data_IF_610208767208
#
_entry.id   IF_610208767208
#
_cell.length_a   1.000
_cell.length_b   1.000
_cell.length_c   1.000
_cell.angle_alpha   90.00
_cell.angle_beta   90.00
_cell.angle_gamma   90.00
#
_symmetry.space_group_name_H-M   'P 1'
#
loop_
_entity.id
_entity.type
_entity.pdbx_description
1 polymer ?
#
# COMPACT_ATOMS: atom_id res chain seq x y z
N UNK A 1 39.63 -33.02 -5.82
CA UNK A 1 39.46 -31.97 -6.29
C UNK A 1 37.81 -31.66 -5.78
N UNK A 2 37.69 -30.58 -5.02
CA UNK A 2 36.37 -29.97 -4.82
C UNK A 2 35.18 -30.79 -4.08
N UNK A 3 35.09 -30.63 -3.07
CA UNK A 3 34.20 -29.51 -2.52
C UNK A 3 32.61 -29.22 -2.99
N UNK A 4 31.49 -29.35 -2.48
CA UNK A 4 30.66 -28.85 -1.88
C UNK A 4 29.50 -28.95 -1.62
N UNK A 5 29.37 -29.27 -0.04
CA UNK A 5 28.01 -30.11 0.62
C UNK A 5 26.97 -28.69 0.98
N UNK A 6 25.75 -29.29 0.33
CA UNK A 6 25.08 -28.33 0.56
C UNK A 6 24.14 -28.96 1.63
N UNK A 7 23.54 -28.75 3.22
CA UNK A 7 22.63 -28.98 3.62
C UNK A 7 21.47 -28.56 3.64
N UNK A 8 20.47 -29.24 3.20
CA UNK A 8 18.52 -28.91 3.08
C UNK A 8 18.27 -29.69 4.44
N UNK A 9 18.32 -28.01 5.32
CA UNK A 9 17.72 -28.83 6.46
C UNK A 9 15.87 -28.37 6.48
N UNK A 10 15.31 -28.84 6.59
CA UNK A 10 14.02 -29.49 6.84
C UNK A 10 13.66 -28.46 7.71
N UNK A 11 13.12 -27.63 7.55
CA UNK A 11 12.29 -26.77 8.50
C UNK A 11 10.66 -27.84 8.58
N UNK A 12 10.81 -28.62 9.80
CA UNK A 12 9.54 -29.20 10.48
C UNK A 12 8.73 -27.69 10.81
N UNK A 13 7.27 -27.54 10.01
CA UNK A 13 6.14 -27.13 10.44
C UNK A 13 5.53 -28.05 11.04
N UNK A 14 5.80 -27.88 12.44
CA UNK A 14 4.78 -28.90 13.52
C UNK A 14 3.74 -28.38 13.55
N UNK A 15 2.81 -28.94 12.79
CA UNK A 15 1.21 -28.95 13.38
C UNK A 15 1.67 -29.36 14.60
N UNK A 16 1.20 -28.36 15.54
CA UNK A 16 0.08 -28.51 16.99
C UNK A 16 -0.01 -27.32 17.67
N UNK A 17 -0.88 -25.75 17.61
CA UNK A 17 -1.00 -25.07 18.44
C UNK A 17 -2.22 -24.21 17.85
N UNK A 18 -2.83 -24.98 17.64
CA UNK A 18 -4.40 -23.95 17.39
C UNK A 18 -4.93 -23.40 18.79
N UNK A 19 -4.44 -21.89 18.85
CA UNK A 19 -5.26 -20.81 19.53
C UNK A 19 -5.01 -19.38 18.64
N UNK A 20 -6.51 -19.03 17.85
CA UNK A 20 -7.10 -18.15 18.36
C UNK A 20 -8.11 -17.52 16.79
N UNK A 21 -9.45 -17.76 17.34
CA UNK A 21 -10.33 -17.38 16.18
C UNK A 21 -10.48 -16.28 15.37
N UNK A 22 -10.76 -16.16 13.90
CA UNK A 22 -10.77 -15.67 12.75
C UNK A 22 -11.59 -14.17 13.61
N UNK A 23 -10.61 -12.89 13.93
CA UNK A 23 -10.48 -11.46 13.88
C UNK A 23 -11.06 -11.28 12.36
N UNK A 24 -12.23 -10.24 12.19
CA UNK A 24 -12.95 -10.18 11.15
C UNK A 24 -12.42 -9.11 10.13
N UNK A 25 -12.12 -9.78 9.14
CA UNK A 25 -11.11 -9.08 8.11
C UNK A 25 -11.71 -7.36 7.94
N UNK A 26 -10.74 -6.42 8.49
CA UNK A 26 -10.62 -4.90 8.72
C UNK A 26 -10.20 -4.53 6.80
N UNK A 27 -11.35 -4.26 6.28
CA UNK A 27 -11.35 -3.65 5.36
C UNK A 27 -11.25 -2.20 5.28
N UNK A 28 -9.94 -1.53 5.16
CA UNK A 28 -10.25 -0.24 4.51
C UNK A 28 -8.61 0.55 4.20
N UNK A 29 -8.41 -0.41 2.97
CA UNK A 29 -7.81 0.51 1.95
C UNK A 29 -8.04 -0.06 0.30
N UNK A 30 -9.39 0.83 -0.28
CA UNK A 30 -9.76 0.89 -1.18
C UNK A 30 -9.66 -0.41 -1.80
N UNK A 31 -9.10 -1.68 -1.39
CA UNK A 31 -9.79 -2.83 -2.49
C UNK A 31 -9.43 -4.09 -1.41
N UNK A 32 -8.19 -3.99 -0.70
CA UNK A 32 -7.58 -5.03 -0.13
C UNK A 32 -8.15 -5.47 1.11
N UNK A 33 -8.43 -6.57 1.42
CA UNK A 33 -8.27 -7.45 2.94
C UNK A 33 -7.23 -7.54 3.29
N UNK A 34 -7.00 -7.51 4.64
CA UNK A 34 -5.63 -7.94 5.35
C UNK A 34 -6.78 -7.98 7.13
N UNK A 35 -6.39 -8.70 7.36
CA UNK A 35 -5.80 -9.24 8.70
C UNK A 35 -5.49 -8.17 9.84
N UNK A 36 -5.70 -7.52 10.82
CA UNK A 36 -4.90 -6.75 11.40
C UNK A 36 -4.05 -7.15 12.10
N UNK A 37 -2.60 -6.62 12.52
CA UNK A 37 -1.61 -6.76 13.53
C UNK A 37 -2.03 -6.60 14.43
N UNK A 38 -1.91 -8.10 15.54
CA UNK A 38 -2.09 -8.17 16.59
C UNK A 38 -0.54 -7.98 17.32
N UNK A 39 -0.26 -6.76 18.09
CA UNK A 39 1.21 -6.55 19.07
C UNK A 39 1.25 -7.15 20.54
N UNK A 40 2.13 -7.78 20.69
CA UNK A 40 2.58 -8.59 21.89
C UNK A 40 3.29 -7.98 22.95
N UNK A 41 2.89 -8.36 24.14
CA UNK A 41 3.33 -7.24 24.76
C UNK A 41 4.64 -7.01 25.11
N UNK A 42 5.65 -5.53 24.85
CA UNK A 42 7.09 -5.79 25.13
C UNK A 42 7.16 -6.26 23.68
N UNK A 43 7.10 -6.14 22.73
CA UNK A 43 7.32 -6.71 20.84
C UNK A 43 8.23 -5.10 20.82
N UNK A 44 9.04 -5.22 20.50
CA UNK A 44 9.73 -4.30 20.10
C UNK A 44 9.31 -3.67 18.40
N UNK A 45 9.19 -2.29 18.42
CA UNK A 45 8.39 -1.63 17.70
C UNK A 45 9.68 -1.81 15.79
N UNK A 46 8.56 -1.62 14.80
CA UNK A 46 9.39 -2.36 13.48
C UNK A 46 10.39 -3.60 13.72
N UNK A 47 9.78 -4.49 14.33
CA UNK A 47 10.40 -5.52 13.92
C UNK A 47 9.98 -6.91 12.89
N UNK A 48 10.70 -7.94 12.74
CA UNK A 48 10.95 -8.48 11.78
C UNK A 48 9.39 -8.71 11.08
N UNK A 49 8.24 -9.16 11.92
CA UNK A 49 7.24 -9.89 12.03
C UNK A 49 6.42 -8.35 11.56
N UNK A 50 6.51 -7.51 11.65
CA UNK A 50 5.98 -6.35 11.82
C UNK A 50 6.21 -5.91 10.15
N UNK A 51 7.36 -5.80 10.24
CA UNK A 51 7.83 -5.72 8.52
C UNK A 51 7.52 -6.56 7.73
N UNK A 52 7.38 -7.59 7.75
CA UNK A 52 6.80 -8.46 6.87
C UNK A 52 5.41 -8.65 6.58
N UNK A 53 4.65 -8.20 7.72
CA UNK A 53 3.33 -7.26 7.79
C UNK A 53 2.98 -6.52 6.78
N UNK A 54 3.30 -5.13 6.97
CA UNK A 54 3.44 -3.56 6.18
C UNK A 54 3.32 -4.66 4.79
N UNK A 55 5.24 -5.26 4.21
CA UNK A 55 5.35 -5.63 3.03
C UNK A 55 4.51 -6.40 2.35
N UNK A 56 3.99 -7.16 2.84
CA UNK A 56 2.78 -8.14 2.36
C UNK A 56 1.57 -7.21 1.83
N UNK A 57 1.22 -6.07 2.61
CA UNK A 57 0.16 -5.08 2.42
C UNK A 57 0.40 -3.86 1.28
N UNK A 58 1.74 -3.41 1.56
CA UNK A 58 1.92 -2.97 -0.01
C UNK A 58 2.34 -3.32 -0.87
N UNK A 59 2.60 -5.03 -0.82
CA UNK A 59 3.39 -5.99 -2.20
C UNK A 59 1.71 -6.08 -2.75
N UNK A 60 0.76 -6.65 -1.97
CA UNK A 60 -0.88 -6.90 -2.23
C UNK A 60 -0.99 -5.34 -3.42
N UNK A 61 -0.72 -4.14 -2.28
CA UNK A 61 -1.29 -3.07 -2.85
C UNK A 61 -0.94 -2.75 -4.36
N UNK A 62 0.61 -2.62 -4.83
CA UNK A 62 0.81 -2.40 -5.43
C UNK A 62 0.47 -3.01 -6.73
N UNK A 63 -0.01 -4.41 -6.53
CA UNK A 63 -0.38 -5.52 -7.53
C UNK A 63 -1.78 -5.11 -8.52
N UNK A 64 -2.47 -4.75 -6.88
CA UNK A 64 -3.87 -4.48 -7.60
C UNK A 64 -4.05 -3.30 -8.52
N UNK A 65 -3.16 -2.13 -7.94
CA UNK A 65 -3.46 -0.94 -8.68
C UNK A 65 -2.76 -0.87 -9.94
N UNK A 66 -1.22 -1.72 -10.13
CA UNK A 66 -1.04 -2.12 -11.32
C UNK A 66 -2.21 -2.87 -12.52
N UNK A 67 -2.52 -3.68 -11.95
CA UNK A 67 -3.66 -4.60 -12.23
C UNK A 67 -5.11 -3.43 -12.90
N UNK A 68 -5.16 -2.66 -12.12
CA UNK A 68 -6.50 -1.41 -12.18
C UNK A 68 -5.82 -0.74 -13.42
N UNK A 69 -4.38 -0.72 -13.41
CA UNK A 69 -4.27 0.89 -14.50
C UNK A 69 -4.03 0.04 -15.60
N UNK A 70 -3.38 -1.38 -15.84
CA UNK A 70 -3.43 -1.89 -17.05
C UNK A 70 -4.74 -2.34 -17.58
N UNK A 71 -5.93 -2.60 -16.66
CA UNK A 71 -7.43 -2.76 -17.38
C UNK A 71 -7.70 -1.45 -17.49
N UNK A 72 -7.67 -0.38 -17.29
CA UNK A 72 -8.35 0.88 -17.82
C UNK A 72 -7.63 1.44 -19.30
N UNK A 73 -5.89 0.90 -19.73
CA UNK A 73 -5.47 0.85 -20.96
C UNK A 73 -6.64 0.45 -21.96
N UNK A 74 -6.72 -1.03 -21.47
CA UNK A 74 -7.57 -1.91 -22.40
C UNK A 74 -8.52 -1.27 -22.81
N UNK A 75 -9.18 -0.97 -21.53
CA UNK A 75 -11.26 0.12 -21.96
C UNK A 75 -10.81 1.33 -23.15
N UNK A 76 -9.86 1.79 -22.75
CA UNK A 76 -9.40 2.96 -23.40
C UNK A 76 -9.29 3.02 -24.74
N UNK A 77 -8.51 1.79 -24.99
CA UNK A 77 -8.59 1.34 -26.66
C UNK A 77 -9.45 0.87 -27.05
N UNK A 78 -10.43 -0.30 -26.28
CA UNK A 78 -11.58 -0.61 -26.75
C UNK A 78 -12.03 0.62 -27.37
N UNK A 79 -13.22 1.25 -26.56
CA UNK A 79 -13.65 2.82 -26.64
C UNK A 79 -13.15 3.70 -27.57
N UNK A 80 -12.28 4.25 -27.69
CA UNK A 80 -11.53 4.75 -28.64
C UNK A 80 -11.79 3.97 -30.45
N UNK A 81 -11.76 2.65 -30.18
CA UNK A 81 -12.23 2.25 -31.69
C UNK A 81 -13.61 2.43 -31.61
N UNK A 82 -14.78 2.72 -30.88
CA UNK A 82 -16.47 2.90 -31.11
C UNK A 82 -16.56 4.07 -31.70
N UNK A 83 -16.83 4.20 -32.70
CA UNK A 83 -17.15 6.12 -32.93
C UNK A 83 -18.44 6.19 -32.76
N UNK A 84 -18.22 7.15 -31.67
CA UNK A 84 -18.86 7.99 -31.42
C UNK A 84 -19.80 8.92 -32.38
N UNK A 85 -21.86 8.61 -32.15
CA UNK A 85 -21.90 9.71 -32.84
C UNK A 85 -21.68 11.10 -32.23
N UNK A 86 -21.78 12.35 -33.57
CA UNK A 86 -21.30 13.73 -33.27
C UNK A 86 -22.03 14.06 -31.44
N UNK A 87 -23.19 13.58 -31.73
CA UNK A 87 -24.05 13.74 -29.95
C UNK A 87 -23.26 13.11 -29.11
N UNK A 88 -23.18 11.74 -29.17
CA UNK A 88 -22.28 11.45 -28.12
C UNK A 88 -20.84 11.47 -27.87
N UNK A 89 -19.94 12.27 -28.61
CA UNK A 89 -18.80 12.14 -28.73
C UNK A 89 -18.20 13.26 -27.23
N UNK A 90 -19.17 14.33 -27.07
CA UNK A 90 -19.26 15.30 -25.59
C UNK A 90 -18.57 13.82 -24.84
N UNK A 91 -19.66 13.17 -24.32
CA UNK A 91 -19.80 12.67 -23.21
C UNK A 91 -18.69 11.39 -22.73
N UNK A 92 -18.59 11.30 -24.38
CA UNK A 92 -17.26 9.96 -24.26
C UNK A 92 -15.65 9.92 -23.53
N UNK A 93 -15.38 11.89 -24.54
CA UNK A 93 -14.62 12.67 -24.27
C UNK A 93 -14.50 13.05 -22.51
N UNK A 94 -15.44 13.48 -21.72
CA UNK A 94 -15.45 13.53 -21.05
C UNK A 94 -14.90 12.06 -19.99
N UNK A 95 -15.52 10.97 -20.18
CA UNK A 95 -15.11 10.05 -19.45
C UNK A 95 -13.90 9.64 -19.26
N UNK A 96 -13.50 9.81 -20.91
CA UNK A 96 -11.83 9.35 -21.07
C UNK A 96 -10.93 10.74 -20.12
N UNK A 97 -11.48 11.68 -20.50
CA UNK A 97 -10.72 12.52 -19.28
C UNK A 97 -10.18 12.33 -17.61
N UNK A 98 -11.84 11.82 -17.52
CA UNK A 98 -11.85 11.69 -15.78
C UNK A 98 -10.72 10.13 -15.60
N UNK A 99 -11.37 9.23 -16.70
CA UNK A 99 -10.23 7.81 -16.21
C UNK A 99 -9.15 7.98 -16.39
N UNK A 100 -8.40 8.95 -17.48
CA UNK A 100 -6.92 9.25 -17.52
C UNK A 100 -6.08 9.92 -15.92
N UNK A 101 -7.16 10.99 -15.67
CA UNK A 101 -7.27 11.85 -13.93
C UNK A 101 -6.58 10.57 -13.15
N UNK A 102 -8.08 9.42 -13.08
CA UNK A 102 -7.55 8.41 -12.14
C UNK A 102 -6.72 7.62 -12.30
N UNK A 103 -5.99 7.59 -13.32
CA UNK A 103 -4.57 6.46 -13.82
C UNK A 103 -3.45 7.27 -13.67
N UNK A 104 -3.63 8.74 -13.73
CA UNK A 104 -2.22 9.44 -13.02
C UNK A 104 -1.89 9.37 -11.97
N UNK A 105 -3.37 9.06 -10.60
CA UNK A 105 -3.22 9.25 -9.19
C UNK A 105 -2.85 7.63 -8.53
N UNK A 106 -3.24 6.79 -9.60
CA UNK A 106 -2.94 5.30 -9.02
C UNK A 106 -1.44 4.89 -9.41
N UNK A 107 -0.98 5.53 -10.65
CA UNK A 107 0.24 5.50 -10.97
C UNK A 107 1.27 6.64 -10.12
N UNK A 108 0.87 7.64 -9.51
CA UNK A 108 1.35 8.71 -7.90
C UNK A 108 1.31 7.72 -7.13
N UNK A 109 0.17 6.55 -6.88
CA UNK A 109 0.31 6.30 -5.89
C UNK A 109 1.08 4.67 -6.00
N UNK A 110 1.35 4.29 -6.69
CA UNK A 110 2.52 2.83 -7.01
C UNK A 110 3.84 3.30 -6.45
N UNK A 111 3.81 4.38 -7.15
CA UNK A 111 5.23 5.57 -6.78
C UNK A 111 6.11 5.62 -5.13
N UNK A 112 4.36 6.08 -4.39
CA UNK A 112 4.50 6.09 -2.76
C UNK A 112 4.51 4.72 -2.09
N UNK A 113 4.25 3.73 -2.32
CA UNK A 113 4.25 2.21 -2.43
C UNK A 113 5.78 2.08 -2.17
N UNK A 114 6.28 2.09 -3.62
CA UNK A 114 7.58 1.81 -3.95
C UNK A 114 8.60 2.72 -3.11
N UNK A 115 8.37 3.67 -2.86
CA UNK A 115 8.91 4.40 -1.83
C UNK A 115 8.85 3.70 -0.51
N UNK A 116 7.72 3.75 0.23
CA UNK A 116 7.67 3.01 1.49
C UNK A 116 8.23 1.29 1.64
N UNK A 117 8.32 0.73 0.25
CA UNK A 117 8.93 -0.81 0.34
C UNK A 117 10.19 -0.60 0.60
N UNK A 118 11.12 0.83 -0.29
CA UNK A 118 12.35 1.03 0.20
C UNK A 118 13.03 1.53 1.54
N UNK A 119 11.60 1.95 1.85
CA UNK A 119 11.78 2.29 3.48
C UNK A 119 12.01 1.15 4.46
N UNK A 120 11.20 -0.03 4.06
CA UNK A 120 11.15 -1.21 4.68
C UNK A 120 12.52 -2.01 4.49
N UNK A 121 13.18 -1.77 3.30
CA UNK A 121 14.42 -2.61 3.03
C UNK A 121 15.30 -1.99 4.03
N UNK A 122 14.87 -0.43 4.30
CA UNK A 122 16.41 0.75 4.80
C UNK A 122 16.34 0.08 7.04
N UNK A 123 15.29 -0.31 7.05
CA UNK A 123 15.01 0.09 8.60
C UNK A 123 14.09 1.29 8.81
N UNK A 124 13.92 2.01 7.92
CA UNK A 124 13.65 3.53 8.48
C UNK A 124 12.07 3.42 8.33
N UNK A 125 11.07 2.38 7.83
CA UNK A 125 9.66 2.49 7.43
C UNK A 125 9.31 2.45 9.04
N UNK A 126 7.65 3.18 9.33
CA UNK A 126 7.37 3.57 10.40
C UNK A 126 7.83 4.85 11.27
N UNK A 127 9.05 5.60 11.12
CA UNK A 127 8.97 6.08 11.76
C UNK A 127 8.37 7.76 10.95
N UNK A 128 8.37 8.84 11.58
CA UNK A 128 7.94 9.92 10.86
C UNK A 128 9.08 10.69 10.66
N UNK A 129 8.92 11.29 9.35
CA UNK A 129 10.24 12.11 8.38
C UNK A 129 10.80 13.05 9.51
N UNK A 130 9.55 14.15 9.36
CA UNK A 130 9.48 15.49 10.48
C UNK A 130 10.14 15.33 11.99
N UNK A 131 9.74 14.40 12.54
CA UNK A 131 10.53 14.22 14.12
C UNK A 131 10.92 13.20 14.45
N UNK A 132 11.23 12.10 13.79
CA UNK A 132 11.49 10.45 13.86
C UNK A 132 11.02 9.80 14.64
N UNK A 133 9.53 10.33 15.25
CA UNK A 133 8.63 9.75 16.36
C UNK A 133 8.04 8.36 15.64
N UNK A 134 7.48 6.94 16.09
CA UNK A 134 6.89 6.22 15.76
C UNK A 134 5.59 6.30 15.81
N UNK A 135 5.28 5.99 14.29
CA UNK A 135 3.74 6.06 13.81
C UNK A 135 3.07 5.02 13.76
N UNK A 136 1.86 4.77 14.98
CA UNK A 136 1.26 4.21 15.48
C UNK A 136 0.61 3.03 14.66
N UNK A 137 0.75 1.86 14.36
CA UNK A 137 0.25 0.36 13.90
C UNK A 137 -1.26 0.70 13.22
N UNK A 138 -1.79 0.93 13.82
CA UNK A 138 -3.34 1.16 13.50
C UNK A 138 -3.22 2.18 12.40
N UNK A 139 -2.46 3.26 12.18
CA UNK A 139 -2.56 4.18 11.37
C UNK A 139 -1.78 3.54 10.06
N UNK A 140 -0.49 3.16 10.39
CA UNK A 140 -0.01 2.53 8.93
C UNK A 140 -0.94 1.48 8.40
N UNK A 141 -1.67 0.28 9.08
CA UNK A 141 -2.60 0.13 8.59
C UNK A 141 -3.68 0.03 8.27
N UNK A 142 -4.38 1.79 8.01
CA UNK A 142 -4.80 2.59 7.36
C UNK A 142 -4.41 3.23 6.41
N UNK A 143 -3.20 3.13 6.43
CA UNK A 143 -2.38 3.89 5.33
C UNK A 143 -1.07 3.61 5.67
N UNK A 144 -0.42 2.99 5.04
CA UNK A 144 1.21 2.47 5.15
C UNK A 144 1.61 3.02 4.08
N UNK A 145 1.24 3.88 3.58
CA UNK A 145 2.05 5.12 2.75
C UNK A 145 2.57 6.26 3.34
N UNK A 146 2.11 6.04 4.56
CA UNK A 146 2.37 7.40 5.35
C UNK A 146 3.35 7.73 6.14
N UNK A 147 4.46 8.86 6.16
CA UNK A 147 5.18 9.09 6.60
C UNK A 147 5.80 10.05 7.57
N UNK A 148 4.55 10.45 7.95
CA UNK A 148 4.40 11.39 9.21
C UNK A 148 4.11 10.87 10.42
N UNK A 149 3.80 11.14 11.41
CA UNK A 149 2.79 11.08 12.68
C UNK A 149 1.66 11.71 12.23
N UNK A 150 0.70 11.58 13.61
CA UNK A 150 -0.74 12.28 13.48
C UNK A 150 -0.21 14.01 13.68
N UNK A 151 0.27 14.44 14.91
CA UNK A 151 0.84 15.37 15.05
C UNK A 151 1.72 16.77 14.09
N UNK A 152 2.91 16.03 13.43
CA UNK A 152 3.32 16.71 12.63
C UNK A 152 2.47 16.80 11.21
N UNK A 153 1.54 15.35 11.13
CA UNK A 153 0.36 15.69 9.86
C UNK A 153 -0.47 17.07 10.14
N UNK A 154 -0.80 17.07 10.92
CA UNK A 154 -1.75 17.81 11.59
C UNK A 154 -1.33 19.80 11.84
N UNK A 155 -0.17 19.88 12.17
CA UNK A 155 0.15 20.60 11.72
C UNK A 155 0.73 21.22 10.67
N UNK A 156 0.99 20.68 9.66
CA UNK A 156 0.91 20.57 8.29
C UNK A 156 0.08 21.18 7.41
N UNK A 157 -1.06 20.12 7.95
CA UNK A 157 -2.48 20.71 7.39
C UNK A 157 -2.93 22.23 8.03
N UNK A 158 -2.45 22.48 8.99
CA UNK A 158 -2.58 23.99 9.94
C UNK A 158 -2.10 25.02 9.16
N UNK A 159 -1.29 24.71 8.48
CA UNK A 159 -0.12 25.75 8.10
C UNK A 159 -0.43 25.69 6.65
N UNK A 160 -0.95 25.00 5.87
CA UNK A 160 -1.33 24.78 4.54
C UNK A 160 -2.84 25.60 4.32
N UNK A 161 -3.53 25.47 5.14
CA UNK A 161 -4.75 26.26 5.37
C UNK A 161 -4.53 27.26 5.55
N UNK A 162 -3.32 28.34 6.03
CA UNK A 162 -3.13 29.55 6.53
C UNK A 162 -2.19 29.91 5.53
N UNK A 163 -1.67 29.45 4.45
CA UNK A 163 -0.75 30.02 3.55
C UNK A 163 -1.55 29.78 2.73
N UNK A 164 -2.54 29.33 2.10
CA UNK A 164 -3.61 29.09 1.00
C UNK A 164 -4.21 29.84 1.10
N UNK A 165 -4.97 30.98 1.82
CA UNK A 165 -5.57 32.20 2.31
C UNK A 165 -5.13 33.34 2.23
#
# INVERSE_FOLDING_TARGET
>A
MAQATYLAEEIAINEDNALTAPSKATTLLGALEFTPYQAKPGEAYMNEHQRVHFRGILDAWKRQLMQDVDATVGHLKEDAVFYADPVDRASQEEGFNLELRTRDRERRLIKKIEQSLDLINAGEYGFCEDCGAEIGIRRLEARPTAVKCIDCKTFQEIREKQVGS
#
